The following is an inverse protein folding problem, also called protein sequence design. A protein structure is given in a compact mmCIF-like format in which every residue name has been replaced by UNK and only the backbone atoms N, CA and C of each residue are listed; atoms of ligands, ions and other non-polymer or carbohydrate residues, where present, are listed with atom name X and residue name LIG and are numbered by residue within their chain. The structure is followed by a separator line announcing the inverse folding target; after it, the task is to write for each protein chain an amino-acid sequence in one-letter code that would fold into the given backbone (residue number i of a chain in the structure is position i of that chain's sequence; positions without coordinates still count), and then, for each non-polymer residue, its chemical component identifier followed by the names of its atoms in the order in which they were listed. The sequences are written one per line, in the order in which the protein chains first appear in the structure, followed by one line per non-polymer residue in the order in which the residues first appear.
data_IF_515441045944
#
_entry.id   IF_515441045944
#
_cell.length_a   1.000
_cell.length_b   1.000
_cell.length_c   1.000
_cell.angle_alpha   90.00
_cell.angle_beta   90.00
_cell.angle_gamma   90.00
#
_symmetry.space_group_name_H-M   'P 1'
#
loop_
_entity.id
_entity.type
_entity.pdbx_description
1 polymer ?
#
# COMPACT_ATOMS: atom_id res chain seq x y z
N UNK A 1 17.67 35.97 -47.60
CA UNK A 1 16.17 36.15 -47.81
C UNK A 1 15.67 34.63 -47.74
N UNK A 2 15.08 34.66 -47.13
CA UNK A 2 13.40 34.77 -46.40
C UNK A 2 12.69 34.59 -47.61
N UNK A 3 11.66 33.23 -46.88
CA UNK A 3 10.56 33.01 -45.91
C UNK A 3 9.97 32.21 -46.25
N UNK A 4 9.10 31.30 -45.46
CA UNK A 4 7.47 30.86 -45.61
C UNK A 4 7.08 29.14 -45.78
N UNK A 5 7.48 28.51 -45.02
CA UNK A 5 6.15 28.27 -44.16
C UNK A 5 5.12 27.94 -44.67
N UNK A 6 4.44 26.53 -44.51
CA UNK A 6 3.35 26.59 -43.73
C UNK A 6 2.73 25.45 -43.12
N UNK A 7 2.73 25.28 -41.79
CA UNK A 7 2.46 23.89 -41.53
C UNK A 7 1.10 23.88 -40.87
N UNK A 8 -0.37 23.34 -41.29
CA UNK A 8 -1.46 23.03 -40.50
C UNK A 8 -1.37 22.72 -39.45
N UNK A 9 -1.42 23.20 -38.14
CA UNK A 9 -1.71 22.77 -36.78
C UNK A 9 -3.18 22.80 -36.67
N UNK A 10 -4.09 21.66 -36.22
CA UNK A 10 -5.23 21.90 -35.65
C UNK A 10 -5.39 22.25 -34.08
N UNK A 11 -6.08 23.25 -33.70
CA UNK A 11 -5.90 23.83 -32.25
C UNK A 11 -6.99 22.87 -31.72
N UNK A 12 -6.81 22.87 -30.77
CA UNK A 12 -8.11 22.50 -29.70
C UNK A 12 -7.82 23.38 -28.53
N UNK A 13 -9.10 23.76 -28.03
CA UNK A 13 -9.62 25.30 -26.81
C UNK A 13 -8.48 24.65 -25.56
N UNK A 14 -7.49 25.93 -25.00
CA UNK A 14 -6.87 26.40 -24.42
C UNK A 14 -8.46 26.18 -22.76
N UNK A 15 -8.04 25.47 -21.72
CA UNK A 15 -8.91 26.03 -20.51
C UNK A 15 -7.47 25.85 -19.62
N UNK A 16 -7.66 27.26 -18.69
CA UNK A 16 -6.39 27.15 -17.94
C UNK A 16 -6.20 26.40 -16.52
N UNK A 17 -5.52 25.50 -16.72
CA UNK A 17 -5.79 25.40 -14.79
C UNK A 17 -4.02 23.90 -14.93
N UNK A 18 -2.88 24.99 -15.26
CA UNK A 18 -1.56 23.91 -14.96
C UNK A 18 -0.61 24.79 -14.94
N UNK A 19 -0.74 25.83 -13.68
CA UNK A 19 0.25 26.53 -13.14
C UNK A 19 0.15 26.84 -11.48
N UNK A 20 -0.15 25.74 -10.52
CA UNK A 20 -0.10 25.71 -9.22
C UNK A 20 0.51 24.39 -9.06
N UNK A 21 1.43 24.17 -8.91
CA UNK A 21 2.33 23.24 -7.70
C UNK A 21 4.38 23.22 -8.26
N UNK A 22 4.57 24.43 -8.16
CA UNK A 22 5.90 24.02 -8.18
C UNK A 22 6.86 24.30 -6.87
N UNK A 23 7.19 23.31 -6.38
CA UNK A 23 7.90 23.35 -5.09
C UNK A 23 6.89 23.08 -3.83
N UNK A 24 6.65 22.11 -3.32
CA UNK A 24 6.38 21.44 -2.26
C UNK A 24 7.60 21.68 -1.50
N UNK A 25 8.33 22.54 -1.10
CA UNK A 25 9.66 22.44 -0.43
C UNK A 25 9.76 21.89 1.26
N UNK A 26 10.26 20.75 0.61
CA UNK A 26 10.02 20.34 1.98
C UNK A 26 11.29 21.41 3.36
N UNK A 27 10.39 22.14 4.18
CA UNK A 27 11.19 22.98 5.37
C UNK A 27 12.07 21.66 6.36
N UNK A 28 13.06 21.20 5.37
CA UNK A 28 13.97 20.51 6.19
C UNK A 28 14.01 21.73 7.78
N UNK A 29 14.05 20.58 9.08
CA UNK A 29 14.81 20.80 10.18
C UNK A 29 15.66 21.58 10.13
N UNK A 30 16.43 22.17 11.03
CA UNK A 30 17.70 22.58 11.20
C UNK A 30 19.12 21.03 10.92
N UNK A 31 18.45 20.76 11.99
CA UNK A 31 19.39 19.22 12.44
C UNK A 31 18.67 18.64 11.07
N UNK A 32 17.97 18.22 10.00
CA UNK A 32 18.18 17.55 9.39
C UNK A 32 19.23 18.13 7.98
N UNK A 33 19.29 19.07 7.54
CA UNK A 33 20.12 19.76 6.64
C UNK A 33 21.43 20.02 7.23
N UNK A 34 21.74 19.88 8.57
CA UNK A 34 23.10 19.51 9.25
C UNK A 34 23.80 18.31 8.58
N UNK A 35 22.89 17.57 9.18
CA UNK A 35 22.88 15.89 8.89
C UNK A 35 23.12 15.47 7.68
N UNK A 36 22.80 15.92 6.23
CA UNK A 36 22.66 15.57 5.05
C UNK A 36 23.76 15.98 4.77
N UNK A 37 24.08 17.62 4.96
CA UNK A 37 25.57 17.95 4.94
C UNK A 37 26.85 17.20 5.53
N UNK A 38 26.57 16.70 6.88
CA UNK A 38 27.61 16.12 7.17
C UNK A 38 27.55 14.82 6.53
N UNK A 39 27.06 13.78 5.90
CA UNK A 39 26.85 12.90 5.56
C UNK A 39 27.38 12.81 3.97
N UNK A 40 27.23 13.80 3.39
CA UNK A 40 28.07 14.59 2.41
C UNK A 40 29.48 14.40 2.50
N UNK A 41 29.77 15.10 2.88
CA UNK A 41 31.17 15.55 3.10
C UNK A 41 32.02 14.50 3.51
N UNK A 42 31.11 13.57 4.30
CA UNK A 42 31.55 12.33 4.99
C UNK A 42 31.82 11.29 3.70
N UNK A 43 31.30 11.11 2.73
CA UNK A 43 30.99 10.46 1.76
C UNK A 43 32.18 11.31 0.73
N UNK A 44 32.25 12.56 0.76
CA UNK A 44 33.30 12.70 -0.87
C UNK A 44 34.55 12.74 -0.08
N UNK A 45 34.66 12.45 1.74
CA UNK A 45 36.17 12.32 2.06
C UNK A 45 36.25 10.50 1.45
N UNK A 46 35.57 9.84 1.06
CA UNK A 46 35.77 8.36 0.17
C UNK A 46 36.09 8.45 -1.06
N UNK A 47 35.75 9.33 -1.75
CA UNK A 47 35.76 9.34 -3.27
C UNK A 47 37.07 8.65 -3.85
N UNK A 48 38.28 8.83 -3.67
CA UNK A 48 39.12 8.49 -3.76
C UNK A 48 39.97 7.01 -3.30
N UNK A 49 38.86 6.20 -2.46
CA UNK A 49 39.25 5.32 -1.94
C UNK A 49 38.50 4.20 -2.28
N UNK A 50 37.34 4.36 -3.01
CA UNK A 50 36.29 3.28 -3.66
C UNK A 50 36.43 2.91 -5.00
N UNK A 51 36.86 2.03 -5.54
CA UNK A 51 36.94 1.91 -7.07
C UNK A 51 35.00 2.39 -7.26
N UNK A 52 35.25 3.37 -8.22
CA UNK A 52 33.96 3.73 -9.16
C UNK A 52 33.56 5.45 -8.10
N UNK A 53 31.59 5.70 -9.00
CA UNK A 53 31.59 7.02 -8.83
C UNK A 53 30.75 6.48 -7.51
N UNK A 54 30.56 7.93 -6.65
CA UNK A 54 29.78 8.01 -5.65
C UNK A 54 28.76 8.91 -6.09
N UNK A 55 27.84 8.26 -6.31
CA UNK A 55 26.08 9.42 -6.47
C UNK A 55 25.22 9.43 -5.39
N UNK A 56 25.43 10.69 -4.93
CA UNK A 56 24.64 11.27 -4.03
C UNK A 56 23.52 12.16 -4.26
N UNK A 57 22.46 11.32 -3.91
CA UNK A 57 20.99 12.29 -4.15
C UNK A 57 20.45 12.73 -2.66
N UNK A 58 19.75 13.78 -3.05
CA UNK A 58 19.01 14.70 -2.53
C UNK A 58 17.55 15.36 -2.59
N UNK A 59 16.92 15.20 -2.25
CA UNK A 59 15.39 15.88 -2.95
C UNK A 59 15.49 15.26 -4.41
N UNK A 60 15.35 16.35 -5.10
CA UNK A 60 15.27 16.61 -6.62
C UNK A 60 16.31 16.78 -6.99
N UNK A 61 17.79 16.79 -6.72
CA UNK A 61 19.26 16.47 -6.79
C UNK A 61 19.45 15.33 -6.75
N UNK A 62 21.12 15.28 -7.97
CA UNK A 62 21.70 14.01 -7.74
C UNK A 62 22.81 14.39 -8.23
N UNK A 63 24.22 13.92 -7.63
CA UNK A 63 25.34 14.86 -7.70
C UNK A 63 26.71 13.16 -7.54
N UNK A 64 27.51 13.34 -8.63
CA UNK A 64 28.49 12.82 -8.74
C UNK A 64 29.50 13.38 -7.89
N UNK A 65 29.93 12.79 -6.81
CA UNK A 65 30.59 12.98 -5.53
C UNK A 65 32.39 13.19 -6.30
N UNK A 66 32.63 12.39 -7.24
CA UNK A 66 33.76 12.22 -7.74
C UNK A 66 34.16 13.09 -8.59
N UNK A 67 33.01 13.73 -9.58
CA UNK A 67 33.77 14.66 -10.61
C UNK A 67 32.64 16.16 -10.19
N UNK A 68 32.03 15.97 -9.66
CA UNK A 68 30.73 17.25 -9.45
C UNK A 68 30.00 17.58 -10.28
N UNK A 69 29.59 16.76 -10.85
CA UNK A 69 28.72 16.94 -11.89
C UNK A 69 27.31 16.60 -11.71
N UNK A 70 26.19 17.25 -11.49
CA UNK A 70 24.89 16.82 -11.35
C UNK A 70 24.68 15.30 -12.86
N UNK A 71 23.50 14.69 -12.17
CA UNK A 71 23.41 13.12 -12.70
C UNK A 71 21.61 13.03 -12.67
N UNK A 72 21.48 13.77 -13.61
CA UNK A 72 19.96 13.48 -13.83
C UNK A 72 19.14 12.47 -13.63
N UNK A 73 19.84 11.57 -14.00
CA UNK A 73 19.48 10.06 -14.42
C UNK A 73 18.76 9.36 -13.03
N UNK A 74 19.37 9.97 -11.59
CA UNK A 74 19.05 9.54 -10.33
C UNK A 74 18.33 10.91 -9.82
N UNK A 75 17.60 11.32 -10.49
CA UNK A 75 16.70 12.67 -9.76
C UNK A 75 15.45 11.61 -9.91
N UNK A 76 14.13 11.14 -8.34
CA UNK A 76 13.43 10.67 -8.59
C UNK A 76 12.83 11.65 -7.69
N UNK A 77 11.35 12.07 -8.40
CA UNK A 77 11.10 12.66 -8.34
C UNK A 77 9.36 11.79 -6.94
N UNK A 78 10.21 11.07 -5.66
CA UNK A 78 9.49 10.03 -5.47
C UNK A 78 8.99 10.78 -3.45
N UNK A 79 7.90 10.50 -3.04
CA UNK A 79 7.86 11.24 -1.77
C UNK A 79 8.27 9.96 -0.87
N UNK A 80 8.72 8.75 -1.03
CA UNK A 80 9.34 7.80 -0.27
C UNK A 80 10.63 7.50 -0.85
N UNK A 81 11.93 7.25 0.25
CA UNK A 81 13.34 6.85 0.02
C UNK A 81 13.18 5.47 -0.30
N UNK A 82 12.12 4.78 0.27
CA UNK A 82 12.57 3.18 -0.54
C UNK A 82 12.42 2.45 -1.38
N UNK A 83 11.07 3.36 -2.51
CA UNK A 83 10.76 3.58 -3.59
C UNK A 83 11.64 3.89 -4.71
N UNK A 84 12.46 5.00 -4.11
CA UNK A 84 13.75 5.72 -4.84
C UNK A 84 14.90 4.80 -5.02
N UNK A 85 15.06 3.74 -4.14
CA UNK A 85 15.84 2.83 -3.96
C UNK A 85 15.96 1.77 -5.10
N UNK A 86 14.51 1.78 -5.07
CA UNK A 86 14.16 0.68 -6.25
C UNK A 86 14.51 1.18 -7.52
N UNK A 87 13.85 1.92 -7.74
CA UNK A 87 13.94 3.47 -8.83
C UNK A 87 15.40 3.12 -9.48
N UNK A 88 16.36 3.63 -8.67
CA UNK A 88 17.47 3.31 -8.70
C UNK A 88 18.53 2.33 -9.37
N UNK A 89 18.09 0.92 -8.42
CA UNK A 89 18.50 -0.29 -9.14
C UNK A 89 18.10 -0.59 -10.49
N UNK A 90 16.66 -0.05 -10.43
CA UNK A 90 15.85 -0.52 -12.13
C UNK A 90 16.82 0.40 -13.09
N UNK A 91 16.81 1.87 -12.70
CA UNK A 91 17.77 2.56 -13.89
C UNK A 91 19.61 1.97 -14.00
N UNK A 92 19.51 1.20 -12.91
CA UNK A 92 21.07 0.28 -13.51
C UNK A 92 21.09 -0.72 -14.41
N UNK A 93 19.80 -1.56 -14.10
CA UNK A 93 19.71 -2.05 -14.92
C UNK A 93 19.11 -1.79 -16.34
N UNK A 94 18.80 -0.60 -16.62
CA UNK A 94 18.38 -0.24 -18.21
C UNK A 94 19.57 -0.02 -18.69
N UNK A 95 20.62 0.35 -17.68
CA UNK A 95 21.85 0.58 -18.84
C UNK A 95 23.04 -0.80 -18.51
N UNK A 96 22.67 -1.76 -18.49
CA UNK A 96 23.19 -3.12 -18.97
C UNK A 96 23.85 -3.26 -17.75
N UNK A 97 23.78 -2.72 -16.36
CA UNK A 97 24.42 -3.49 -15.69
C UNK A 97 24.27 -4.11 -14.91
N UNK A 98 25.08 -5.73 -14.97
CA UNK A 98 24.59 -6.56 -14.87
C UNK A 98 25.54 -7.28 -13.30
N UNK A 99 26.10 -6.89 -12.63
CA UNK A 99 27.21 -6.52 -11.13
C UNK A 99 25.74 -7.03 -10.32
N UNK A 100 26.18 -7.32 -9.02
CA UNK A 100 25.07 -7.48 -7.74
C UNK A 100 24.94 -6.07 -7.61
N UNK A 101 23.56 -5.90 -6.94
CA UNK A 101 23.36 -4.51 -6.61
C UNK A 101 23.39 -4.83 -5.26
N UNK A 102 23.73 -4.53 -4.05
CA UNK A 102 23.46 -4.63 -2.61
C UNK A 102 22.44 -3.03 -2.24
N UNK A 103 21.22 -3.22 -1.78
CA UNK A 103 20.44 -2.44 -0.84
C UNK A 103 21.41 -2.25 0.67
N UNK A 104 21.80 -1.34 1.17
CA UNK A 104 22.06 -1.18 2.45
C UNK A 104 20.92 -0.62 3.30
N UNK A 105 19.62 -0.78 3.65
CA UNK A 105 18.47 -0.55 4.26
C UNK A 105 18.31 -1.46 5.22
N UNK A 106 17.51 -1.12 6.42
CA UNK A 106 16.88 -2.03 7.40
C UNK A 106 15.55 -1.27 7.55
N UNK A 107 14.64 -1.04 6.45
CA UNK A 107 13.21 -1.02 6.48
C UNK A 107 11.92 -1.82 6.22
N UNK A 108 11.74 -2.04 6.01
CA UNK A 108 10.62 -3.59 6.15
C UNK A 108 9.88 -3.43 4.52
N UNK A 109 9.93 -1.95 4.12
CA UNK A 109 8.83 -1.84 3.19
C UNK A 109 10.03 -1.71 1.98
N UNK A 110 11.48 -1.74 2.13
CA UNK A 110 12.28 -2.11 1.13
C UNK A 110 12.56 -3.81 1.06
N UNK A 111 11.90 -4.53 2.13
CA UNK A 111 12.21 -5.61 1.88
C UNK A 111 10.97 -6.13 1.33
N UNK A 112 10.01 -5.69 1.21
CA UNK A 112 8.64 -6.29 0.44
C UNK A 112 8.49 -5.58 -0.79
N UNK A 113 8.86 -4.47 -1.16
CA UNK A 113 9.39 -3.99 -2.48
C UNK A 113 10.52 -5.05 -3.45
N UNK A 114 11.63 -5.33 -2.88
CA UNK A 114 12.33 -5.61 -3.63
C UNK A 114 12.47 -7.14 -3.62
N UNK A 115 11.39 -7.75 -3.01
CA UNK A 115 10.73 -9.56 -3.11
C UNK A 115 10.36 -9.16 -4.66
N UNK A 116 9.28 -8.26 -4.76
CA UNK A 116 9.01 -7.69 -6.36
C UNK A 116 9.87 -7.64 -7.07
N UNK A 117 10.53 -6.76 -6.87
CA UNK A 117 11.00 -5.87 -8.31
C UNK A 117 12.21 -7.18 -8.58
N UNK A 118 13.06 -7.76 -7.58
CA UNK A 118 13.86 -9.24 -8.07
C UNK A 118 13.37 -9.75 -8.68
N UNK A 119 11.97 -9.91 -8.98
CA UNK A 119 11.38 -11.08 -10.09
C UNK A 119 11.32 -10.25 -11.48
N UNK A 120 11.11 -9.15 -11.52
CA UNK A 120 10.85 -8.70 -12.46
C UNK A 120 12.17 -8.12 -13.29
N UNK A 121 13.50 -8.01 -12.27
CA UNK A 121 14.36 -7.02 -13.48
C UNK A 121 15.52 -8.47 -13.29
N UNK A 122 16.41 -8.86 -14.03
CA UNK A 122 17.37 -9.71 -14.48
C UNK A 122 18.77 -9.12 -13.39
N UNK A 123 19.37 -10.09 -12.86
CA UNK A 123 20.42 -10.22 -11.88
C UNK A 123 20.29 -9.62 -10.80
N UNK A 124 21.41 -10.22 -9.89
CA UNK A 124 21.32 -10.18 -7.92
C UNK A 124 21.03 -8.94 -7.81
N UNK A 125 19.85 -8.79 -6.82
CA UNK A 125 19.41 -7.82 -5.93
C UNK A 125 19.52 -8.96 -4.62
N UNK A 126 20.61 -8.18 -3.66
CA UNK A 126 20.91 -8.22 -2.68
C UNK A 126 20.10 -7.18 -1.31
N UNK A 127 19.80 -7.24 -0.42
CA UNK A 127 19.97 -6.49 1.02
C UNK A 127 20.55 -6.77 2.04
N UNK A 128 21.41 -6.12 2.38
CA UNK A 128 22.53 -5.92 3.64
C UNK A 128 21.61 -5.92 4.69
N UNK A 129 21.77 -6.81 5.84
CA UNK A 129 21.15 -6.99 7.50
C UNK A 129 22.01 -7.56 8.23
N UNK A 130 22.32 -6.42 9.06
CA UNK A 130 23.28 -6.50 9.98
C UNK A 130 24.67 -7.14 9.31
N UNK A 131 24.85 -8.75 9.24
CA UNK A 131 26.18 -9.11 8.76
C UNK A 131 25.96 -10.00 7.99
N UNK A 132 24.51 -10.03 7.31
CA UNK A 132 23.93 -11.12 6.12
C UNK A 132 23.91 -10.30 5.26
N UNK A 133 23.66 -10.95 4.30
CA UNK A 133 23.06 -10.65 2.86
C UNK A 133 22.38 -11.52 2.23
N UNK A 134 20.80 -11.12 2.26
CA UNK A 134 20.06 -11.63 1.36
C UNK A 134 19.73 -11.70 0.28
N UNK A 135 19.53 -12.88 -0.33
CA UNK A 135 18.98 -12.49 -2.08
C UNK A 135 17.32 -12.56 -1.87
N UNK A 136 16.98 -11.24 -2.53
CA UNK A 136 15.62 -11.03 -2.30
C UNK A 136 15.05 -11.70 -3.95
N UNK A 137 15.32 -12.26 -4.88
CA UNK A 137 14.47 -13.14 -5.40
C UNK A 137 14.34 -14.61 -5.21
N UNK A 138 15.11 -15.09 -3.79
CA UNK A 138 15.04 -16.42 -2.98
C UNK A 138 13.62 -15.75 -1.70
N UNK A 139 13.48 -14.55 -1.91
CA UNK A 139 12.69 -14.48 0.22
C UNK A 139 11.58 -14.63 -0.44
N UNK A 140 10.84 -15.02 -1.62
CA UNK A 140 9.28 -15.67 -1.80
C UNK A 140 8.98 -16.38 -3.07
N UNK A 141 8.28 -16.88 -3.06
CA UNK A 141 7.98 -17.71 -4.46
C UNK A 141 7.36 -16.57 -5.45
N UNK A 142 7.73 -17.13 -6.43
CA UNK A 142 6.82 -15.96 -7.68
C UNK A 142 5.68 -15.67 -7.55
N UNK A 143 4.82 -16.79 -7.26
CA UNK A 143 3.13 -16.33 -6.90
C UNK A 143 2.92 -15.25 -5.34
N UNK A 144 4.22 -15.55 -4.07
CA UNK A 144 3.49 -15.07 -3.11
C UNK A 144 4.47 -13.36 -3.97
N UNK A 145 5.78 -13.44 -4.83
CA UNK A 145 6.22 -11.78 -5.17
C UNK A 145 5.23 -10.81 -5.80
N UNK A 146 4.26 -11.54 -6.69
CA UNK A 146 3.19 -11.02 -7.42
C UNK A 146 2.17 -10.04 -6.77
N UNK A 147 1.71 -10.66 -5.29
CA UNK A 147 0.82 -9.76 -4.36
C UNK A 147 1.47 -9.77 -2.99
N UNK A 148 2.51 -9.39 -3.14
CA UNK A 148 2.99 -9.04 -1.88
C UNK A 148 3.09 -7.51 -1.46
N UNK A 149 3.33 -6.85 -2.54
CA UNK A 149 2.61 -5.15 -2.18
C UNK A 149 1.39 -5.02 -1.92
N UNK A 150 0.42 -5.13 -3.12
CA UNK A 150 -1.07 -5.23 -2.89
C UNK A 150 -1.44 -5.77 -1.62
N UNK A 151 -0.99 -7.01 -0.94
CA UNK A 151 -0.93 -7.81 0.53
C UNK A 151 -1.06 -6.59 1.60
N UNK A 152 0.63 -6.21 1.15
CA UNK A 152 1.32 -5.31 2.20
C UNK A 152 0.44 -4.22 2.76
N UNK A 153 0.12 -3.56 1.73
CA UNK A 153 -0.91 -1.84 2.07
C UNK A 153 -2.00 -2.28 2.23
N UNK A 154 -2.89 -3.39 1.77
CA UNK A 154 -4.20 -3.57 2.51
C UNK A 154 -3.83 -4.19 3.81
N UNK A 155 -2.94 -4.55 3.89
CA UNK A 155 -3.19 -4.94 5.74
C UNK A 155 -2.50 -4.27 6.48
N UNK A 156 -2.02 -3.14 5.86
CA UNK A 156 -1.83 -1.72 6.90
C UNK A 156 -0.04 -1.56 6.38
N UNK A 157 0.48 -0.44 5.96
CA UNK A 157 1.80 -0.13 5.91
C UNK A 157 1.81 1.39 6.61
N UNK A 158 3.25 2.49 6.04
CA UNK A 158 3.17 3.69 6.88
C UNK A 158 2.05 4.59 6.52
N UNK A 159 1.44 4.03 5.19
CA UNK A 159 0.44 5.34 4.33
C UNK A 159 -1.05 4.52 4.94
N UNK A 160 -1.32 2.90 4.92
CA UNK A 160 -2.47 2.45 5.24
C UNK A 160 -2.71 2.21 6.57
N UNK A 161 -4.04 1.83 6.89
CA UNK A 161 -4.04 1.12 8.10
C UNK A 161 -4.72 -0.01 8.73
N UNK A 162 -3.75 -0.39 9.25
CA UNK A 162 -3.94 -2.42 9.21
C UNK A 162 -5.20 -2.20 10.23
N UNK A 163 -5.53 -3.67 9.70
CA UNK A 163 -6.70 -4.10 10.25
C UNK A 163 -6.67 -4.92 11.85
N UNK A 164 -7.66 -4.69 12.85
CA UNK A 164 -7.00 -4.76 14.22
C UNK A 164 -6.45 -6.28 14.84
N UNK A 165 -5.80 -6.75 14.98
CA UNK A 165 -5.63 -8.51 14.97
C UNK A 165 -5.52 -9.16 13.55
N UNK A 166 -5.47 -9.05 12.48
CA UNK A 166 -5.39 -9.44 11.29
C UNK A 166 -3.84 -9.31 10.83
N UNK A 167 -3.06 -10.06 11.09
CA UNK A 167 -1.75 -9.78 10.39
C UNK A 167 -1.01 -10.78 9.28
N UNK A 168 -0.22 -9.97 8.67
CA UNK A 168 -0.33 -9.88 7.40
C UNK A 168 0.08 -11.07 7.13
N UNK A 169 1.28 -11.97 7.59
CA UNK A 169 1.73 -13.70 7.70
C UNK A 169 0.22 -14.45 7.56
N UNK A 170 -0.68 -14.10 8.48
CA UNK A 170 -1.99 -15.19 8.38
C UNK A 170 -3.08 -14.66 7.33
N UNK A 171 -2.80 -13.22 6.82
CA UNK A 171 -3.82 -13.01 5.91
C UNK A 171 -2.72 -13.70 4.90
N UNK A 172 -1.60 -13.64 4.19
CA UNK A 172 -0.83 -14.32 3.36
C UNK A 172 -1.02 -15.65 3.11
N UNK A 173 -1.28 -16.81 3.89
CA UNK A 173 -1.72 -18.04 4.40
C UNK A 173 -3.06 -18.20 4.18
N UNK A 174 -3.89 -16.92 4.33
CA UNK A 174 -5.16 -17.57 3.67
C UNK A 174 -4.87 -17.21 1.80
N UNK A 175 -4.75 -16.20 1.37
CA UNK A 175 -4.58 -15.94 0.68
C UNK A 175 -3.81 -17.26 -1.12
N UNK A 176 -2.52 -17.91 -0.14
CA UNK A 176 -1.64 -18.04 -0.97
C UNK A 176 -2.69 -19.65 -1.02
N UNK A 177 -3.95 -19.83 -0.15
CA UNK A 177 -4.83 -21.16 -0.93
C UNK A 177 -6.23 -20.74 -1.48
N UNK A 178 -6.04 -19.17 -1.81
CA UNK A 178 -6.82 -18.87 -3.04
C UNK A 178 -6.81 -17.98 -4.18
N UNK A 179 -6.75 -18.73 -4.99
CA UNK A 179 -6.68 -18.23 -6.55
C UNK A 179 -6.62 -16.86 -6.78
N UNK A 180 -8.37 -16.40 -6.57
CA UNK A 180 -9.32 -15.69 -6.49
C UNK A 180 -8.80 -14.44 -6.04
N UNK A 181 -8.60 -14.80 -4.75
CA UNK A 181 -7.83 -13.85 -3.84
C UNK A 181 -6.60 -13.29 -4.68
N UNK A 182 -5.60 -13.83 -4.92
CA UNK A 182 -4.41 -13.91 -5.93
C UNK A 182 -4.88 -12.50 -7.07
N UNK A 183 -5.31 -13.52 -8.06
CA UNK A 183 -6.24 -12.59 -9.15
C UNK A 183 -6.68 -11.12 -8.88
N UNK A 184 -7.28 -11.04 -8.00
CA UNK A 184 -7.72 -9.77 -7.61
C UNK A 184 -6.73 -8.99 -6.75
N UNK A 185 -5.92 -9.34 -6.09
CA UNK A 185 -4.24 -8.28 -5.41
C UNK A 185 -3.56 -8.03 -6.79
N UNK A 186 -3.10 -9.36 -7.90
CA UNK A 186 -2.54 -8.64 -8.83
C UNK A 186 -3.23 -7.29 -9.69
N UNK A 187 -4.41 -7.67 -10.00
CA UNK A 187 -5.18 -6.17 -10.61
C UNK A 187 -4.57 -4.79 -9.55
N UNK A 188 -5.01 -5.02 -8.53
CA UNK A 188 -4.50 -3.76 -7.58
C UNK A 188 -3.32 -2.71 -7.61
N UNK A 189 -3.51 -1.65 -8.09
CA UNK A 189 -2.72 -0.41 -8.59
C UNK A 189 -1.84 -1.18 -9.77
N UNK A 190 -2.40 -1.78 -10.82
CA UNK A 190 -1.66 -1.92 -12.24
C UNK A 190 -2.78 -0.29 -13.13
N UNK A 191 -3.96 0.00 -12.45
CA UNK A 191 -3.26 1.42 -12.91
C UNK A 191 -4.13 2.31 -11.78
N UNK A 192 -3.67 3.70 -11.98
CA UNK A 192 -4.19 4.71 -11.01
C UNK A 192 -5.41 4.87 -10.67
N UNK A 193 -6.63 5.08 -11.34
CA UNK A 193 -8.02 4.94 -10.99
C UNK A 193 -8.16 3.29 -10.94
N UNK A 194 -8.70 4.01 -9.80
CA UNK A 194 -9.42 2.46 -8.83
C UNK A 194 -10.67 2.08 -9.36
N UNK A 195 -10.74 0.75 -10.65
CA UNK A 195 -12.30 0.56 -11.01
C UNK A 195 -12.93 -0.15 -9.62
N UNK A 196 -14.64 0.45 -10.53
CA UNK A 196 -15.28 -0.17 -9.49
C UNK A 196 -15.45 -1.64 -9.34
N UNK A 197 -15.36 -1.84 -10.14
CA UNK A 197 -15.25 -3.39 -9.70
C UNK A 197 -14.31 -4.14 -8.76
N UNK A 198 -13.04 -3.69 -8.99
CA UNK A 198 -11.66 -4.12 -8.48
C UNK A 198 -12.04 -3.16 -6.86
N UNK A 199 -12.74 -2.45 -6.64
CA UNK A 199 -13.32 -1.73 -5.57
C UNK A 199 -14.05 -2.41 -4.52
N UNK A 200 -15.25 -2.78 -5.36
CA UNK A 200 -16.37 -3.90 -4.57
C UNK A 200 -15.17 -5.01 -4.63
N UNK A 201 -14.42 -5.82 -5.14
CA UNK A 201 -14.07 -7.07 -4.70
C UNK A 201 -12.57 -6.79 -3.78
N UNK A 202 -12.39 -5.92 -3.64
CA UNK A 202 -11.25 -5.66 -2.58
C UNK A 202 -12.18 -5.49 -1.21
N UNK A 203 -13.76 -4.88 -1.20
CA UNK A 203 -14.38 -4.73 0.35
C UNK A 203 -15.07 -6.25 0.57
N UNK A 204 -15.30 -6.84 -0.42
CA UNK A 204 -15.59 -8.55 -0.24
C UNK A 204 -14.68 -9.06 0.30
N UNK A 205 -13.17 -8.96 -0.34
CA UNK A 205 -11.71 -9.86 0.15
C UNK A 205 -11.73 -8.92 1.75
N UNK A 206 -11.88 -7.83 2.15
CA UNK A 206 -11.55 -7.82 3.52
C UNK A 206 -12.30 -8.85 4.18
N UNK A 207 -13.63 -8.77 3.74
CA UNK A 207 -14.30 -9.62 4.59
C UNK A 207 -14.94 -10.47 4.46
N UNK A 208 -14.40 -11.65 3.70
CA UNK A 208 -14.23 -12.78 3.65
C UNK A 208 -12.71 -13.38 4.10
N UNK A 209 -11.77 -12.51 3.77
CA UNK A 209 -10.52 -13.06 3.33
C UNK A 209 -9.71 -12.87 5.35
N UNK A 210 -10.33 -11.00 5.78
CA UNK A 210 -9.44 -10.60 6.63
C UNK A 210 -10.29 -10.67 7.93
N UNK A 211 -11.68 -10.47 7.57
CA UNK A 211 -12.51 -11.07 9.08
C UNK A 211 -13.52 -12.24 8.79
N UNK A 212 -13.45 -13.25 7.71
CA UNK A 212 -14.03 -14.31 7.90
C UNK A 212 -15.33 -14.20 7.83
N UNK A 213 -16.22 -13.08 7.25
CA UNK A 213 -17.48 -12.71 6.69
C UNK A 213 -18.11 -13.71 5.77
N UNK A 214 -18.86 -13.75 5.00
CA UNK A 214 -19.77 -14.21 3.58
C UNK A 214 -19.20 -12.67 2.66
N UNK A 215 -18.78 -12.69 1.85
CA UNK A 215 -18.21 -12.14 0.70
C UNK A 215 -19.63 -11.42 0.68
N UNK A 216 -20.91 -11.34 0.12
CA UNK A 216 -21.94 -10.93 0.47
C UNK A 216 -22.60 -10.10 1.35
N UNK A 217 -22.07 -9.97 2.64
CA UNK A 217 -22.28 -9.19 3.76
C UNK A 217 -21.50 -7.96 3.43
N UNK A 218 -22.76 -6.74 3.93
CA UNK A 218 -22.10 -5.65 3.59
C UNK A 218 -21.16 -5.24 4.83
N UNK A 219 -20.67 -4.17 4.83
CA UNK A 219 -20.17 -3.10 6.21
C UNK A 219 -20.36 -3.52 7.48
N UNK A 220 -21.88 -3.05 6.98
CA UNK A 220 -22.98 -2.30 7.94
C UNK A 220 -23.42 -3.66 8.50
N UNK A 221 -24.02 -5.08 8.01
CA UNK A 221 -24.09 -6.27 8.55
C UNK A 221 -22.89 -7.09 8.95
N UNK A 222 -21.76 -7.01 8.31
CA UNK A 222 -20.45 -7.88 9.31
C UNK A 222 -20.33 -6.65 10.75
N UNK A 223 -20.34 -5.42 10.73
CA UNK A 223 -20.36 -4.80 11.82
C UNK A 223 -21.39 -5.08 13.05
N UNK A 224 -22.83 -5.22 12.62
CA UNK A 224 -23.81 -5.32 13.33
C UNK A 224 -23.76 -6.87 13.91
N UNK A 225 -23.17 -7.65 13.29
CA UNK A 225 -23.32 -9.04 13.38
C UNK A 225 -22.17 -9.58 14.80
N UNK A 226 -21.18 -8.40 14.82
CA UNK A 226 -20.19 -8.02 15.62
C UNK A 226 -20.24 -7.34 17.23
N UNK A 227 -20.90 -6.63 16.53
CA UNK A 227 -21.33 -5.62 17.76
C UNK A 227 -22.23 -6.35 18.64
N UNK A 228 -22.86 -7.48 18.56
CA UNK A 228 -23.77 -7.83 19.61
C UNK A 228 -23.20 -8.91 20.31
N UNK A 229 -21.79 -9.35 19.86
CA UNK A 229 -20.73 -10.16 20.77
C UNK A 229 -19.69 -9.15 21.48
N UNK A 230 -19.49 -8.24 20.97
CA UNK A 230 -18.84 -7.38 21.97
C UNK A 230 -19.26 -6.87 22.90
N UNK A 231 -17.75 -7.19 23.80
CA UNK A 231 -18.00 -7.31 25.35
C UNK A 231 -17.30 -5.65 25.90
N UNK A 232 -15.95 -4.94 25.07
CA UNK A 232 -15.36 -4.07 25.54
C UNK A 232 -14.49 -2.93 25.25
N UNK A 233 -14.45 -3.41 23.66
CA UNK A 233 -13.98 -2.06 22.67
C UNK A 233 -14.22 -2.25 21.26
N UNK A 234 -14.56 -1.31 20.68
CA UNK A 234 -15.07 -1.22 19.19
C UNK A 234 -13.78 -1.34 18.06
N UNK A 235 -12.82 -1.32 18.84
CA UNK A 235 -11.64 -1.66 17.45
C UNK A 235 -11.48 -2.78 17.03
N UNK A 236 -12.15 -3.92 17.18
CA UNK A 236 -12.45 -5.02 16.72
C UNK A 236 -13.34 -5.27 15.95
N UNK A 237 -14.18 -4.15 15.56
CA UNK A 237 -15.02 -4.15 14.45
C UNK A 237 -14.47 -4.00 13.22
N UNK A 238 -14.90 -4.84 12.27
CA UNK A 238 -15.14 -4.34 10.77
C UNK A 238 -14.94 -2.56 10.36
N UNK A 239 -14.43 -1.92 9.73
CA UNK A 239 -14.26 -0.72 8.91
C UNK A 239 -15.80 -0.36 8.54
N UNK A 240 -16.64 0.63 8.38
CA UNK A 240 -17.81 0.92 7.74
C UNK A 240 -17.20 1.26 6.30
N UNK A 241 -18.20 1.48 5.67
CA UNK A 241 -18.27 1.46 4.37
C UNK A 241 -17.10 2.17 3.30
N UNK A 242 -17.44 3.84 3.84
CA UNK A 242 -16.68 4.74 3.58
C UNK A 242 -15.31 4.90 4.00
N UNK A 243 -14.86 4.23 5.53
CA UNK A 243 -13.61 4.52 6.36
C UNK A 243 -12.86 3.22 5.07
N UNK A 244 -13.73 2.29 4.87
CA UNK A 244 -13.26 1.31 3.79
C UNK A 244 -12.62 2.06 2.58
N UNK A 245 -13.74 2.11 2.02
CA UNK A 245 -13.44 2.88 0.21
C UNK A 245 -12.48 3.56 0.48
N UNK A 246 -12.01 4.46 1.27
CA UNK A 246 -11.11 5.59 1.88
C UNK A 246 -9.77 4.62 1.44
N UNK A 247 -9.87 3.77 2.77
CA UNK A 247 -8.67 2.71 2.86
C UNK A 247 -8.41 2.05 1.58
N UNK A 248 -9.25 1.36 0.95
CA UNK A 248 -8.75 0.91 -0.77
C UNK A 248 -8.06 1.37 -2.07
N UNK A 249 -9.23 2.91 -1.93
CA UNK A 249 -8.77 4.08 -2.78
C UNK A 249 -6.68 4.08 -2.76
N UNK A 250 -6.38 4.59 -1.07
CA UNK A 250 -5.18 4.51 -0.25
C UNK A 250 -4.47 3.02 -1.16
N UNK A 251 -4.85 1.90 -0.72
CA UNK A 251 -4.57 1.11 -0.97
C UNK A 251 -3.82 1.09 -2.55
N UNK A 252 -4.21 1.40 -3.38
CA UNK A 252 -4.51 1.09 -4.88
C UNK A 252 -3.23 1.92 -5.34
N UNK A 253 -3.25 3.35 -5.29
CA UNK A 253 -2.82 4.47 -5.29
C UNK A 253 -0.90 4.17 -4.94
N UNK A 254 -0.71 3.46 -3.52
CA UNK A 254 0.49 3.14 -2.95
C UNK A 254 1.17 1.83 -3.93
N UNK A 255 0.20 0.81 -4.13
CA UNK A 255 0.39 -0.51 -4.45
C UNK A 255 0.73 0.39 -6.06
N UNK A 256 0.46 1.31 -6.66
CA UNK A 256 0.29 1.54 -7.92
C UNK A 256 1.91 2.19 -8.17
N UNK A 257 2.00 3.30 -7.29
CA UNK A 257 3.67 3.66 -6.99
C UNK A 257 4.62 2.50 -6.44
N UNK A 258 4.45 2.03 -5.97
CA UNK A 258 5.45 0.67 -5.64
C UNK A 258 5.69 -0.57 -6.78
N UNK A 259 4.69 -0.67 -7.83
CA UNK A 259 4.53 -1.59 -9.11
C UNK A 259 4.96 -0.80 -10.21
N UNK A 260 5.22 0.59 -10.18
CA UNK A 260 6.04 1.17 -11.06
C UNK A 260 6.76 2.39 -10.96
N UNK A 261 7.38 1.23 -10.27
CA UNK A 261 8.81 1.92 -9.48
C UNK A 261 9.90 2.61 -10.29
N UNK A 262 9.71 2.50 -11.98
CA UNK A 262 10.66 2.81 -13.15
C UNK A 262 9.96 4.41 -13.24
N UNK A 263 8.86 5.00 -12.57
CA UNK A 263 8.44 6.72 -12.86
C UNK A 263 9.90 7.05 -12.05
N UNK A 264 9.83 8.29 -13.03
CA UNK A 264 10.46 9.19 -12.24
C UNK A 264 10.17 10.43 -11.58
N UNK A 265 8.67 10.40 -12.06
CA UNK A 265 7.41 11.31 -11.46
C UNK A 265 6.73 10.50 -11.08
N UNK A 266 5.60 10.49 -9.59
CA UNK A 266 4.49 9.86 -9.39
C UNK A 266 3.94 11.08 -9.42
N UNK A 267 2.44 10.11 -9.15
CA UNK A 267 1.23 11.04 -10.13
C UNK A 267 0.83 11.49 -8.30
N UNK A 268 0.33 12.51 -8.62
CA UNK A 268 0.11 13.33 -7.09
C UNK A 268 -1.08 12.07 -6.11
N UNK A 269 -1.01 12.09 -4.88
CA UNK A 269 -1.59 11.36 -3.88
C UNK A 269 -3.45 11.98 -3.69
N UNK A 270 -3.42 13.25 -4.13
CA UNK A 270 -4.68 13.89 -3.76
C UNK A 270 -5.97 13.58 -4.83
N UNK A 271 -6.67 12.95 -4.11
CA UNK A 271 -8.25 12.70 -4.46
C UNK A 271 -8.32 10.91 -4.34
N UNK A 272 -6.65 10.11 -4.59
CA UNK A 272 -6.89 8.79 -4.00
C UNK A 272 -6.90 8.53 -2.49
N UNK A 273 -7.60 9.07 -2.04
CA UNK A 273 -8.13 8.89 -0.75
C UNK A 273 -7.23 9.86 0.21
N UNK A 274 -6.56 10.45 0.12
CA UNK A 274 -6.00 11.81 0.58
C UNK A 274 -6.24 13.43 0.08
N UNK A 275 -5.90 14.24 0.89
CA UNK A 275 -6.02 15.55 0.61
C UNK A 275 -5.01 16.63 1.09
N UNK A 276 -5.17 17.90 0.60
CA UNK A 276 -4.12 18.85 0.68
C UNK A 276 -4.63 19.88 1.68
N UNK A 277 -4.44 19.33 2.66
CA UNK A 277 -4.46 20.55 4.43
C UNK A 277 -3.47 21.31 4.45
N UNK A 278 -3.54 22.97 4.44
CA UNK A 278 -2.51 23.96 4.86
C UNK A 278 -1.20 23.27 4.42
N UNK A 279 -0.91 22.68 3.04
CA UNK A 279 0.13 22.91 2.31
C UNK A 279 0.53 20.69 3.02
N UNK A 280 -0.36 20.35 3.53
CA UNK A 280 0.44 18.93 4.21
C UNK A 280 -0.49 18.25 3.58
N UNK A 281 0.02 17.03 3.20
CA UNK A 281 -0.75 15.93 2.22
C UNK A 281 -1.56 15.39 3.46
N UNK A 282 -2.90 14.85 3.99
CA UNK A 282 -3.19 14.03 4.76
C UNK A 282 -4.45 13.26 4.10
N UNK A 283 -4.29 11.67 5.13
CA UNK A 283 -4.87 10.83 4.81
C UNK A 283 -6.61 11.38 4.93
N UNK A 284 -7.75 11.12 4.12
CA UNK A 284 -9.07 11.37 4.62
C UNK A 284 -9.80 10.13 4.94
N UNK A 285 -10.38 10.48 6.43
CA UNK A 285 -10.46 8.99 7.16
C UNK A 285 -12.07 8.65 7.30
N UNK A 286 -12.98 9.82 6.75
CA UNK A 286 -14.18 9.78 6.49
C UNK A 286 -14.68 10.79 5.50
N UNK A 287 -15.63 10.38 4.23
CA UNK A 287 -15.91 11.55 4.09
C UNK A 287 -18.07 11.62 4.54
N UNK A 288 -18.31 10.70 4.98
CA UNK A 288 -19.74 11.00 5.38
C UNK A 288 -19.43 11.87 7.24
N UNK A 289 -20.91 12.83 7.76
CA UNK A 289 -20.74 13.44 8.70
C UNK A 289 -20.81 12.39 10.01
N UNK A 290 -19.96 12.81 11.06
CA UNK A 290 -20.24 11.93 12.29
C UNK A 290 -21.31 11.76 12.67
N UNK A 291 -22.10 10.43 13.18
CA UNK A 291 -23.47 10.36 14.01
C UNK A 291 -23.94 11.39 15.00
N UNK A 292 -25.00 11.62 14.13
CA UNK A 292 -25.82 12.62 14.80
C UNK A 292 -25.66 12.95 16.10
N UNK A 293 -25.36 13.91 16.72
CA UNK A 293 -25.55 14.06 18.34
C UNK A 293 -26.63 14.38 18.88
N UNK A 294 -27.39 14.53 18.27
CA UNK A 294 -28.85 14.62 18.51
C UNK A 294 -29.49 13.16 19.14
N UNK A 295 -29.72 12.75 20.40
CA UNK A 295 -30.39 11.84 20.53
C UNK A 295 -31.56 10.88 20.34
N UNK A 296 -32.26 11.79 19.32
CA UNK A 296 -33.81 11.32 19.29
C UNK A 296 -34.25 10.61 18.67
N UNK A 297 -33.14 9.79 18.22
CA UNK A 297 -33.61 8.43 17.03
C UNK A 297 -33.19 7.17 17.64
N UNK A 298 -33.45 6.68 18.78
CA UNK A 298 -33.66 5.38 19.30
C UNK A 298 -34.55 5.21 20.38
N UNK A 299 -36.17 5.66 19.87
CA UNK A 299 -37.16 5.59 20.51
C UNK A 299 -37.53 4.01 19.92
N UNK A 300 -36.96 2.83 19.37
CA UNK A 300 -37.53 1.60 18.97
C UNK A 300 -38.58 1.05 19.77
N UNK A 301 -39.76 1.60 19.95
CA UNK A 301 -40.85 0.65 20.70
C UNK A 301 -40.20 -0.90 21.07
N UNK A 302 -39.54 -1.38 21.68
CA UNK A 302 -39.71 -2.57 22.48
C UNK A 302 -41.49 -2.48 23.13
N UNK A 303 -42.33 -3.25 22.11
CA UNK A 303 -43.60 -3.94 22.00
C UNK A 303 -43.49 -4.78 22.89
N UNK A 304 -43.72 -5.17 24.11
CA UNK A 304 -43.89 -5.92 24.84
C UNK A 304 -45.18 -6.60 24.69
N UNK A 305 -44.80 -8.12 23.79
CA UNK A 305 -45.59 -8.89 23.75
C UNK A 305 -45.48 -9.94 25.29
N UNK A 306 -45.91 -9.64 26.19
CA UNK A 306 -46.62 -10.83 27.04
C UNK A 306 -47.31 -11.26 26.82
N UNK A 307 -46.99 -12.58 26.44
CA UNK A 307 -48.21 -13.74 26.42
C UNK A 307 -47.77 -15.20 26.78
N UNK A 308 -47.58 -15.44 28.39
CA UNK A 308 -47.58 -16.63 28.82
C UNK A 308 -48.34 -17.65 27.91
N UNK A 309 -47.74 -18.90 27.28
CA UNK A 309 -48.56 -19.71 27.24
C UNK A 309 -47.33 -21.15 27.59
N UNK A 310 -47.51 -21.99 29.15
CA UNK A 310 -47.26 -23.36 29.30
C UNK A 310 -47.12 -23.99 28.70
N UNK A 311 -46.40 -25.15 28.35
CA UNK A 311 -46.04 -26.45 28.14
C UNK A 311 -45.13 -27.14 28.31
N UNK A 312 -44.56 -27.84 29.27
CA UNK A 312 -43.58 -28.86 29.57
C UNK A 312 -44.34 -30.30 28.79
N UNK A 313 -43.29 -31.17 27.84
CA UNK A 313 -42.73 -32.29 28.62
C UNK A 313 -41.34 -33.20 28.04
N UNK A 314 -40.78 -32.80 29.39
CA UNK A 314 -40.29 -34.01 29.76
C UNK A 314 -39.08 -34.92 29.09
N UNK A 315 -38.30 -35.48 29.96
CA UNK A 315 -36.89 -35.92 29.48
C UNK A 315 -37.27 -37.49 28.26
N UNK A 316 -36.06 -37.30 27.30
CA UNK A 316 -35.63 -38.81 27.87
C UNK A 316 -33.84 -38.82 27.23
N UNK A 317 -32.81 -39.18 27.62
CA UNK A 317 -31.30 -38.76 27.50
C UNK A 317 -31.61 -41.00 26.80
N UNK A 318 -31.17 -40.87 26.04
CA UNK A 318 -30.86 -42.81 25.43
C UNK A 318 -29.63 -42.43 24.62
N UNK A 319 -28.60 -43.12 24.90
CA UNK A 319 -27.28 -43.73 24.03
C UNK A 319 -28.03 -44.57 23.25
N UNK A 320 -27.39 -45.00 21.51
CA UNK A 320 -26.95 -46.29 20.91
C UNK A 320 -25.88 -46.24 20.68
N UNK A 321 -25.16 -46.34 20.97
CA UNK A 321 -23.75 -47.32 20.21
C UNK A 321 -24.59 -48.98 20.15
N UNK A 322 -24.76 -49.48 18.62
CA UNK A 322 -24.54 -50.88 18.59
C UNK A 322 -23.75 -51.31 17.31
N UNK A 323 -22.49 -51.67 17.05
CA UNK A 323 -22.11 -52.31 15.63
C UNK A 323 -23.32 -53.77 15.54
N UNK A 324 -22.89 -54.09 14.00
CA UNK A 324 -23.23 -55.38 13.64
C UNK A 324 -22.80 -55.54 12.15
N UNK A 325 -21.25 -56.30 12.26
CA UNK A 325 -20.66 -57.40 11.50
C UNK A 325 -22.25 -57.76 10.83
N UNK A 326 -21.95 -58.84 9.99
CA UNK A 326 -20.92 -59.61 9.24
C UNK A 326 -21.33 -60.10 7.92
N UNK A 327 -20.52 -59.99 6.78
CA UNK A 327 -20.55 -61.23 5.53
C UNK A 327 -18.72 -60.89 5.21
#
# INVERSE_FOLDING_TARGET
MMLGEEVTTLRLPSHPLASVMSSSSRTFSGNEVRLQKLVKEQLKTQVGRVRGDIIYCEGETSTNLSTGVANGDYVFKHPEADTMLLSAHAKLRTRNYTGTVVLDCEDTDVFVQAAYVSQQLRGDLLIKRKHALINCCAMLSEEAADIIIPLHVITGSDHTSGFYRHGKKKVLEKVMTDPEARELLERVGESLELEDEVRADMKAFVHSIVYAESADVTCGQARASKWHKLKKSTIRLPPDDDSLDLNVERTNYITYCQLHYNLLEHPSPIGHGWELVNGKCRPVHHTFPPCPSSSHLMTVQMRSSSDDERTKPSATWKSKVQERTTS
#
